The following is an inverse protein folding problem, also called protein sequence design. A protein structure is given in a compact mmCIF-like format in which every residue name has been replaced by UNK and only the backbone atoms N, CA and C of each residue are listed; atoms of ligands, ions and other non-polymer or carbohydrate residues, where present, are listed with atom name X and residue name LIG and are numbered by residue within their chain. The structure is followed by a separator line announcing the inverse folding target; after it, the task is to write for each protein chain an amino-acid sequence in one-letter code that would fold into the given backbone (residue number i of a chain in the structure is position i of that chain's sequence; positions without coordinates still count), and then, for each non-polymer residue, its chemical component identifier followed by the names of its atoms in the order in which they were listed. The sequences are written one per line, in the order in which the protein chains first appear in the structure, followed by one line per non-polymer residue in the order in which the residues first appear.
data_IF_214631996164
#
_entry.id   IF_214631996164
#
_cell.length_a   1.000
_cell.length_b   1.000
_cell.length_c   1.000
_cell.angle_alpha   90.00
_cell.angle_beta   90.00
_cell.angle_gamma   90.00
#
_symmetry.space_group_name_H-M   'P 1'
#
loop_
_entity.id
_entity.type
_entity.pdbx_description
1 polymer ?
#
# COMPACT_ATOMS: atom_id res chain seq x y z
N UNK A 1 -5.48 -3.81 -3.63
CA UNK A 1 -3.48 -4.23 -3.68
C UNK A 1 -3.23 -5.21 -3.65
N UNK A 2 -2.77 -5.66 -4.61
CA UNK A 2 -2.22 -6.82 -5.41
C UNK A 2 -3.02 -7.88 -4.90
N UNK A 3 -4.76 -8.02 -5.05
CA UNK A 3 -5.75 -9.20 -4.85
C UNK A 3 -5.64 -8.78 -3.47
N UNK A 4 -5.00 -8.27 -2.16
CA UNK A 4 -5.29 -7.72 -0.96
C UNK A 4 -6.40 -6.63 -0.56
N UNK A 5 -7.57 -6.60 0.36
CA UNK A 5 -8.04 -5.60 1.08
C UNK A 5 -7.36 -4.82 2.00
N UNK A 6 -6.59 -3.56 2.13
CA UNK A 6 -6.30 -3.05 3.27
C UNK A 6 -6.82 -1.96 3.76
N UNK A 7 -7.09 -2.16 4.84
CA UNK A 7 -7.74 -0.73 5.53
C UNK A 7 -6.98 0.26 5.25
N UNK A 8 -7.62 1.76 5.00
CA UNK A 8 -7.45 2.65 4.25
C UNK A 8 -8.13 3.83 5.61
N UNK A 9 -7.05 4.62 6.45
CA UNK A 9 -7.74 5.42 7.19
C UNK A 9 -7.42 7.00 6.52
N UNK A 10 -8.48 7.27 6.39
CA UNK A 10 -8.15 9.27 5.93
C UNK A 10 -8.25 10.02 7.18
N UNK A 11 -7.45 11.30 6.95
CA UNK A 11 -7.36 12.20 8.14
C UNK A 11 -8.97 12.42 8.46
N UNK A 12 -9.94 13.10 7.33
CA UNK A 12 -10.93 13.65 7.03
C UNK A 12 -11.58 13.32 6.34
N UNK A 13 -13.00 12.86 6.12
CA UNK A 13 -14.07 12.78 5.08
C UNK A 13 -14.11 13.31 4.10
N UNK A 14 -14.61 12.89 2.63
CA UNK A 14 -14.76 13.48 1.33
C UNK A 14 -13.35 14.22 0.81
N UNK A 15 -11.84 13.36 1.17
CA UNK A 15 -10.27 13.33 0.69
C UNK A 15 -11.26 12.97 -0.69
N UNK A 16 -10.31 13.66 -1.57
CA UNK A 16 -9.89 13.88 -3.28
C UNK A 16 -8.79 12.39 -3.36
N UNK A 17 -8.56 11.83 -4.17
CA UNK A 17 -7.42 10.71 -4.88
C UNK A 17 -6.40 11.30 -4.69
N UNK A 18 -6.44 12.55 -5.28
CA UNK A 18 -5.03 13.96 -5.60
C UNK A 18 -4.67 14.12 -3.96
N UNK A 19 -5.23 14.37 -2.60
CA UNK A 19 -4.76 14.39 -1.65
C UNK A 19 -4.24 13.27 -0.63
N UNK A 20 -5.05 12.12 -0.69
CA UNK A 20 -4.71 11.03 -0.27
C UNK A 20 -3.16 10.47 -0.85
N UNK A 21 -2.59 10.62 -2.34
CA UNK A 21 -1.59 10.45 -2.95
C UNK A 21 -0.74 11.29 -2.68
N UNK A 22 -0.62 13.03 -2.64
CA UNK A 22 0.06 14.14 -1.73
C UNK A 22 0.86 13.36 -0.46
N UNK A 23 -0.46 12.71 0.74
CA UNK A 23 -0.47 12.63 1.75
C UNK A 23 0.79 11.53 1.97
N UNK A 24 0.36 10.20 0.54
CA UNK A 24 1.08 9.25 0.95
C UNK A 24 2.67 9.84 0.44
N UNK A 25 2.86 10.43 -0.50
CA UNK A 25 4.00 10.70 -1.08
C UNK A 25 4.78 11.78 -0.19
N UNK A 26 4.38 12.72 0.65
CA UNK A 26 5.05 13.43 1.32
C UNK A 26 5.28 13.20 2.67
N UNK A 27 3.98 12.43 3.01
CA UNK A 27 4.14 12.09 4.80
C UNK A 27 4.63 10.74 4.48
N UNK A 28 4.52 9.98 3.85
CA UNK A 28 5.07 8.31 3.95
C UNK A 28 5.91 8.49 3.11
N UNK A 29 6.43 8.95 2.69
CA UNK A 29 7.85 9.23 1.51
C UNK A 29 7.81 8.01 0.20
N UNK A 30 6.27 7.58 -0.10
CA UNK A 30 5.54 6.70 -1.23
C UNK A 30 6.18 7.52 -2.54
N UNK A 31 7.16 6.97 -3.57
CA UNK A 31 7.61 8.03 -4.25
C UNK A 31 6.68 7.46 -5.68
N UNK A 32 5.87 8.63 -6.46
CA UNK A 32 5.35 8.17 -7.09
C UNK A 32 3.72 8.01 -6.37
N UNK A 33 3.37 8.04 -5.88
CA UNK A 33 2.04 7.81 -5.47
C UNK A 33 0.79 8.26 -6.18
N UNK A 34 0.92 9.65 -7.09
CA UNK A 34 0.02 10.56 -7.30
C UNK A 34 -0.14 9.82 -8.94
N UNK A 35 0.81 8.67 -9.25
CA UNK A 35 0.25 7.64 -10.60
C UNK A 35 -0.34 6.68 -10.69
N UNK A 36 -1.33 6.75 -9.02
CA UNK A 36 -1.79 5.59 -8.78
C UNK A 36 -3.41 5.75 -9.19
N UNK A 37 -3.95 4.97 -9.97
CA UNK A 37 -5.72 4.99 -10.40
C UNK A 37 -6.72 4.32 -8.67
N UNK A 38 -7.70 5.21 -8.74
CA UNK A 38 -8.89 5.19 -7.64
C UNK A 38 -9.96 4.36 -8.88
N UNK A 39 -10.42 3.54 -8.43
CA UNK A 39 -11.26 2.40 -9.29
C UNK A 39 -12.51 3.51 -8.63
N UNK A 40 -13.63 3.77 -9.50
CA UNK A 40 -15.04 4.53 -8.81
C UNK A 40 -16.04 3.18 -8.65
N UNK A 41 -16.71 3.58 -8.47
CA UNK A 41 -17.92 2.61 -7.86
C UNK A 41 -18.89 2.57 -9.05
N UNK A 42 -19.09 0.79 -8.98
CA UNK A 42 -19.66 0.92 -10.09
C UNK A 42 -20.94 1.63 -10.68
N UNK A 43 -21.55 2.49 -10.09
CA UNK A 43 -22.28 3.06 -10.58
C UNK A 43 -21.85 4.76 -11.27
N UNK A 44 -20.90 4.57 -10.71
CA UNK A 44 -20.01 5.72 -11.81
C UNK A 44 -20.24 5.56 -13.20
N UNK A 45 -20.14 6.65 -13.78
CA UNK A 45 -20.49 6.56 -15.23
C UNK A 45 -18.48 6.66 -15.72
N UNK A 46 -17.87 6.38 -15.36
CA UNK A 46 -16.30 6.61 -15.34
C UNK A 46 -15.64 5.42 -14.83
N UNK A 47 -14.71 4.45 -15.23
CA UNK A 47 -14.26 3.70 -14.15
C UNK A 47 -13.60 4.28 -12.98
N UNK A 48 -12.79 5.15 -13.73
CA UNK A 48 -11.98 5.94 -12.30
C UNK A 48 -12.08 6.92 -11.75
N UNK A 49 -12.13 7.20 -10.45
CA UNK A 49 -12.12 8.13 -10.11
C UNK A 49 -11.14 9.63 -10.67
N UNK A 50 -12.27 10.87 -10.36
CA UNK A 50 -11.39 12.03 -10.97
C UNK A 50 -10.29 12.33 -10.12
N UNK A 51 -8.82 12.42 -10.16
CA UNK A 51 -8.05 12.83 -9.30
C UNK A 51 -8.15 13.98 -8.44
N UNK A 52 -8.93 15.13 -8.91
CA UNK A 52 -9.55 16.64 -8.19
C UNK A 52 -10.90 16.64 -8.50
N UNK A 53 -11.27 15.94 -8.87
CA UNK A 53 -12.94 16.13 -8.86
C UNK A 53 -14.15 15.86 -8.24
N UNK A 54 -13.61 14.15 -8.03
CA UNK A 54 -14.30 13.20 -7.38
C UNK A 54 -13.84 12.86 -6.27
N UNK A 55 -14.48 13.05 -5.13
CA UNK A 55 -14.45 12.31 -3.35
C UNK A 55 -14.08 11.10 -3.44
N UNK A 56 -13.40 10.41 -2.65
CA UNK A 56 -13.20 8.96 -2.30
C UNK A 56 -14.43 8.46 -1.76
N UNK A 57 -15.34 7.60 -2.30
CA UNK A 57 -16.26 7.26 -1.18
C UNK A 57 -16.36 6.50 0.38
N UNK A 58 -17.06 7.10 0.99
CA UNK A 58 -17.15 6.81 2.57
C UNK A 58 -17.26 5.62 2.70
N UNK A 59 -16.02 5.23 4.07
CA UNK A 59 -16.59 3.79 4.81
C UNK A 59 -18.13 3.47 4.28
N UNK A 60 -18.40 2.39 4.35
CA UNK A 60 -18.23 1.10 4.25
C UNK A 60 -17.00 0.68 2.61
N UNK A 61 -17.21 1.53 2.02
CA UNK A 61 -16.79 1.41 0.61
C UNK A 61 -15.18 0.94 0.49
N UNK A 62 -15.35 -0.46 -0.38
CA UNK A 62 -13.98 -0.80 -0.89
C UNK A 62 -13.41 0.00 -2.32
N UNK A 63 -12.59 0.55 -2.19
CA UNK A 63 -11.67 1.20 -3.67
C UNK A 63 -10.44 0.67 -4.16
N UNK A 64 -10.63 -0.64 -5.14
CA UNK A 64 -9.30 -0.49 -5.56
C UNK A 64 -8.40 0.80 -6.29
N UNK A 65 -7.21 0.32 -6.17
CA UNK A 65 -6.18 0.86 -6.62
C UNK A 65 -5.62 0.47 -7.68
N UNK A 66 -5.21 1.13 -9.20
CA UNK A 66 -4.15 0.52 -9.99
C UNK A 66 -3.08 1.45 -10.19
N UNK A 67 -2.03 0.42 -10.68
CA UNK A 67 -0.48 1.69 -10.59
C UNK A 67 0.34 0.86 -11.25
N UNK A 68 1.66 0.97 -10.79
CA UNK A 68 2.80 0.03 -10.82
C UNK A 68 2.98 -0.39 -10.22
N UNK A 69 3.48 -2.07 -10.50
CA UNK A 69 3.40 -2.74 -9.06
C UNK A 69 4.70 -2.14 -7.30
N UNK A 70 5.82 -1.33 -7.92
CA UNK A 70 6.41 -1.06 -6.80
C UNK A 70 5.86 0.14 -5.86
N UNK A 71 4.81 0.86 -6.39
CA UNK A 71 4.36 1.95 -5.89
C UNK A 71 3.40 1.15 -4.87
N UNK A 72 2.26 -0.05 -5.60
CA UNK A 72 1.44 -0.78 -4.76
C UNK A 72 2.17 -1.46 -3.93
N UNK A 73 3.19 -1.65 -3.37
CA UNK A 73 3.45 -2.58 -2.87
C UNK A 73 4.19 -1.49 -1.77
N UNK A 74 4.85 -0.69 -2.59
CA UNK A 74 4.85 0.31 -0.91
C UNK A 74 4.26 0.73 -0.14
N UNK A 75 2.90 0.81 -1.20
CA UNK A 75 1.38 1.38 -0.46
C UNK A 75 1.16 0.55 0.59
N UNK A 76 1.01 -0.87 0.27
CA UNK A 76 0.62 -1.88 0.75
C UNK A 76 1.68 -1.80 2.49
N UNK A 77 3.00 -2.15 2.09
CA UNK A 77 3.79 -1.86 2.95
C UNK A 77 3.56 -1.10 3.88
N UNK A 78 3.34 0.53 3.34
CA UNK A 78 3.35 1.67 4.47
C UNK A 78 1.75 1.25 5.40
N UNK A 79 1.17 1.12 4.48
CA UNK A 79 -0.41 0.44 5.22
C UNK A 79 -0.49 -0.61 6.04
N UNK A 80 0.76 -1.24 6.32
CA UNK A 80 0.82 -2.46 7.03
C UNK A 80 1.55 -2.16 8.25
N UNK A 81 2.74 -0.73 8.34
CA UNK A 81 3.45 -0.99 9.31
C UNK A 81 3.34 0.23 9.87
N UNK A 82 1.99 0.77 9.28
CA UNK A 82 1.62 2.35 10.45
C UNK A 82 0.41 2.44 11.10
N UNK A 83 -0.18 0.63 11.17
CA UNK A 83 -0.84 0.76 11.67
C UNK A 83 -1.28 -0.91 12.53
N UNK A 84 -0.23 -1.45 13.36
CA UNK A 84 -0.50 -2.51 13.70
C UNK A 84 -1.55 -3.02 14.64
N UNK A 85 -1.47 -2.09 15.22
CA UNK A 85 -3.03 -2.17 16.49
C UNK A 85 -4.54 -1.89 15.68
N UNK A 86 -4.36 -0.99 14.75
CA UNK A 86 -5.47 -0.37 13.87
C UNK A 86 -6.03 -1.54 12.41
N UNK A 87 -5.19 -1.99 12.05
CA UNK A 87 -4.64 -2.79 11.62
C UNK A 87 -5.75 -4.24 11.77
N UNK A 88 -5.38 -4.60 13.21
CA UNK A 88 -6.32 -5.61 13.71
C UNK A 88 -7.85 -5.34 13.59
N UNK A 89 -8.09 -4.17 13.68
CA UNK A 89 -9.45 -3.24 14.14
C UNK A 89 -10.14 -3.01 12.80
N UNK A 90 -9.22 -2.76 11.75
CA UNK A 90 -10.33 -2.12 10.22
C UNK A 90 -9.98 -3.54 9.42
N UNK A 91 -9.05 -4.90 9.62
CA UNK A 91 -9.37 -5.79 8.88
C UNK A 91 -10.12 -6.55 9.49
N UNK A 92 -10.67 -6.89 10.68
CA UNK A 92 -11.87 -7.26 11.21
C UNK A 92 -13.47 -6.25 11.05
N UNK A 93 -13.36 -5.51 10.61
CA UNK A 93 -14.18 -5.02 9.74
C UNK A 93 -14.22 -4.31 8.33
N UNK A 94 -13.06 -4.93 7.64
CA UNK A 94 -13.06 -4.64 6.01
C UNK A 94 -13.64 -5.99 5.58
N UNK A 95 -13.16 -7.38 6.25
CA UNK A 95 -14.06 -8.56 5.94
C UNK A 95 -14.71 -8.36 6.48
N UNK A 96 -15.60 -7.96 6.98
CA UNK A 96 -17.10 -7.69 7.52
C UNK A 96 -17.64 -7.28 5.89
N UNK A 97 -17.42 -5.82 5.81
CA UNK A 97 -17.82 -5.43 4.33
C UNK A 97 -17.43 -5.99 3.24
N UNK A 98 -16.15 -6.70 3.15
CA UNK A 98 -16.12 -7.69 2.06
C UNK A 98 -17.36 -8.78 2.07
N UNK A 99 -17.56 -9.17 3.36
CA UNK A 99 -18.38 -10.10 2.82
C UNK A 99 -20.03 -9.57 2.60
N UNK A 100 -20.52 -8.12 3.01
CA UNK A 100 -21.32 -7.39 2.52
C UNK A 100 -21.59 -6.61 1.33
N UNK A 101 -20.32 -6.51 0.70
CA UNK A 101 -19.94 -6.05 -0.75
C UNK A 101 -20.46 -7.36 -1.53
N UNK A 102 -19.84 -8.70 -1.51
CA UNK A 102 -20.31 -9.63 -1.97
C UNK A 102 -21.86 -9.96 -2.35
N UNK A 103 -22.09 -9.94 -0.95
CA UNK A 103 -23.38 -10.07 -0.71
C UNK A 103 -24.65 -9.24 -1.86
N UNK A 104 -24.17 -8.06 -1.32
CA UNK A 104 -25.13 -6.69 -1.97
C UNK A 104 -24.99 -7.10 -3.19
N UNK A 105 -23.59 -7.14 -4.38
CA UNK A 105 -23.41 -7.35 -5.65
C UNK A 105 -23.90 -8.19 -6.19
N UNK A 106 -23.98 -9.12 -5.68
CA UNK A 106 -24.40 -10.70 -6.62
C UNK A 106 -23.27 -11.39 -7.74
N UNK A 107 -22.28 -10.90 -7.29
CA UNK A 107 -21.56 -11.42 -8.48
C UNK A 107 -19.68 -11.71 -8.43
N UNK A 108 -19.21 -12.78 -8.34
CA UNK A 108 -17.45 -13.47 -8.61
C UNK A 108 -16.76 -12.35 -8.35
N UNK A 109 -16.55 -12.38 -7.04
CA UNK A 109 -14.86 -12.11 -6.38
C UNK A 109 -14.14 -13.01 -6.39
N UNK A 110 -13.34 -13.86 -7.81
CA UNK A 110 -13.21 -15.14 -7.03
C UNK A 110 -11.33 -14.48 -6.29
N UNK A 111 -11.67 -15.52 -5.14
CA UNK A 111 -11.05 -15.80 -3.65
C UNK A 111 -9.53 -15.98 -4.54
N UNK A 112 -8.65 -15.54 -4.93
CA UNK A 112 -7.52 -16.24 -4.70
C UNK A 112 -6.90 -16.22 -3.37
N UNK A 113 -7.82 -17.18 -2.34
CA UNK A 113 -7.03 -16.75 -0.96
C UNK A 113 -6.02 -17.92 -0.92
N UNK A 114 -4.84 -17.14 -1.19
CA UNK A 114 -3.57 -17.57 -0.57
C UNK A 114 -3.40 -17.11 0.75
N UNK A 115 -4.00 -18.18 1.39
CA UNK A 115 -3.85 -18.77 2.80
C UNK A 115 -2.22 -18.48 3.00
N UNK A 116 -1.71 -17.30 3.79
CA UNK A 116 -0.29 -17.02 4.30
C UNK A 116 -0.42 -17.49 5.61
N UNK A 117 0.27 -18.97 5.72
CA UNK A 117 0.57 -19.74 7.26
C UNK A 117 1.23 -18.58 7.32
N UNK A 118 2.04 -17.64 8.76
CA UNK A 118 2.68 -16.58 8.95
C UNK A 118 3.62 -17.89 10.06
N UNK A 119 4.56 -18.21 9.30
CA UNK A 119 5.63 -18.86 10.16
C UNK A 119 6.49 -17.69 10.67
N UNK A 120 6.14 -17.41 12.10
CA UNK A 120 7.00 -15.92 13.01
C UNK A 120 8.90 -16.35 12.84
N UNK A 121 9.11 -14.91 12.07
CA UNK A 121 10.43 -14.81 11.99
C UNK A 121 11.18 -15.90 12.74
N UNK A 122 11.71 -16.77 12.94
CA UNK A 122 12.88 -17.07 14.09
C UNK A 122 13.76 -16.75 14.50
N UNK A 123 13.82 -15.71 15.49
CA UNK A 123 14.76 -15.09 16.04
C UNK A 123 16.32 -15.97 16.21
N UNK A 124 17.06 -15.65 15.78
CA UNK A 124 18.96 -15.77 15.77
C UNK A 124 19.02 -16.04 14.14
N UNK A 125 19.63 -14.88 13.34
CA UNK A 125 21.22 -15.09 13.10
C UNK A 125 21.73 -13.66 13.52
N UNK A 126 22.30 -13.30 14.31
CA UNK A 126 22.93 -12.22 14.84
C UNK A 126 24.34 -11.97 14.60
N UNK A 127 25.09 -13.17 13.97
CA UNK A 127 26.34 -13.66 14.38
C UNK A 127 26.57 -13.86 12.63
N UNK A 128 27.41 -13.01 12.20
CA UNK A 128 28.04 -13.30 10.82
C UNK A 128 28.70 -11.82 10.55
N UNK A 129 28.23 -10.21 10.73
CA UNK A 129 29.08 -9.08 10.62
C UNK A 129 30.12 -8.55 11.07
N UNK A 130 31.40 -9.86 11.18
CA UNK A 130 32.83 -9.31 11.50
C UNK A 130 33.37 -10.30 10.40
N UNK A 131 34.11 -9.14 9.46
CA UNK A 131 34.96 -9.62 8.32
C UNK A 131 35.28 -9.46 7.24
N UNK A 132 34.48 -8.17 6.58
CA UNK A 132 34.76 -7.33 5.24
C UNK A 132 35.46 -6.22 5.89
N UNK A 133 36.89 -5.84 5.17
CA UNK A 133 37.42 -4.73 5.72
C UNK A 133 36.96 -3.74 3.78
N UNK A 134 37.13 -2.42 4.34
CA UNK A 134 36.70 -1.70 3.09
C UNK A 134 37.77 -1.84 1.77
N UNK A 135 37.37 -2.15 0.71
CA UNK A 135 38.04 -1.85 -0.77
C UNK A 135 38.40 -0.36 -0.60
N UNK A 136 39.33 -0.15 -0.61
CA UNK A 136 39.58 1.25 -0.95
C UNK A 136 40.80 0.72 -1.91
N UNK A 137 40.60 1.35 -3.11
CA UNK A 137 41.68 1.14 -4.12
C UNK A 137 43.09 2.44 -3.85
N UNK A 138 44.24 1.90 -3.26
CA UNK A 138 45.30 2.94 -3.43
C UNK A 138 45.53 3.73 -3.99
N UNK A 139 45.30 5.32 -3.32
CA UNK A 139 45.89 6.90 -4.48
C UNK A 139 47.09 6.85 -4.63
N UNK A 140 47.51 6.54 -6.50
CA UNK A 140 48.70 7.18 -6.06
C UNK A 140 48.94 8.26 -6.34
N UNK A 141 50.26 9.25 -5.88
CA UNK A 141 50.15 10.37 -6.15
C UNK A 141 50.07 11.10 -7.50
N UNK A 142 50.27 12.20 -8.07
CA UNK A 142 50.66 12.60 -9.27
C UNK A 142 51.93 13.09 -9.08
N UNK A 143 52.47 12.91 -10.23
CA UNK A 143 53.95 13.37 -10.91
C UNK A 143 53.94 14.99 -10.69
N UNK A 144 55.29 15.23 -10.02
CA UNK A 144 55.52 16.72 -9.61
C UNK A 144 56.52 17.39 -10.98
N UNK A 145 56.31 18.31 -11.28
CA UNK A 145 56.78 19.16 -12.30
C UNK A 145 58.09 19.16 -12.89
#
# INVERSE_FOLDING_TARGET
ISGRVLPMHLERPGMTPSEVTRIWEKEWGIAYASRLRFEAPPEAATKWLSARGDELPPPPTVTRLDGKPPILDAVALALTQRDEDLFQRSLAAGEERFKEAVVSHGGKWVKKSETFRWSSPSTYDEEQQQGLHPIWPPMEPPPMP
#
